data_IF_019245535413
#
_entry.id   IF_019245535413
#
_cell.length_a   1.000
_cell.length_b   1.000
_cell.length_c   1.000
_cell.angle_alpha   90.00
_cell.angle_beta   90.00
_cell.angle_gamma   90.00
#
_symmetry.space_group_name_H-M   'P 1'
#
loop_
_entity.id
_entity.type
_entity.pdbx_description
1 polymer ?
#
# COMPACT_ATOMS: atom_id res chain seq x y z
N UNK A 1 -11.00 -2.80 18.40
CA UNK A 1 -9.88 -4.38 18.50
C UNK A 1 -10.57 -5.44 18.02
N UNK A 2 -11.18 -5.82 19.29
CA UNK A 2 -12.36 -6.82 19.33
C UNK A 2 -12.74 -7.63 18.32
N UNK A 3 -13.75 -6.75 17.77
CA UNK A 3 -14.86 -6.81 16.43
C UNK A 3 -13.61 -7.19 15.37
N UNK A 4 -12.95 -6.70 14.96
CA UNK A 4 -11.73 -7.17 14.27
C UNK A 4 -10.78 -7.97 14.46
N UNK A 5 -10.59 -8.65 15.56
CA UNK A 5 -10.27 -10.35 15.67
C UNK A 5 -10.86 -10.99 15.45
N UNK A 6 -11.95 -10.68 15.77
CA UNK A 6 -13.23 -11.78 15.56
C UNK A 6 -13.95 -11.61 13.95
N UNK A 7 -13.60 -10.78 13.47
CA UNK A 7 -13.69 -10.94 11.87
C UNK A 7 -12.55 -11.46 11.08
N UNK A 8 -11.75 -11.38 11.83
CA UNK A 8 -10.17 -12.06 10.88
C UNK A 8 -10.07 -13.25 11.26
N UNK A 9 -11.15 -13.90 12.22
CA UNK A 9 -10.68 -15.10 12.56
C UNK A 9 -11.31 -16.31 11.25
N UNK A 10 -12.11 -15.62 10.76
CA UNK A 10 -12.81 -16.13 9.39
C UNK A 10 -12.45 -15.48 8.06
N UNK A 11 -12.36 -14.60 8.32
CA UNK A 11 -10.89 -14.13 6.80
C UNK A 11 -9.89 -13.41 7.30
N UNK A 12 -8.61 -14.28 7.30
CA UNK A 12 -7.03 -13.77 7.99
C UNK A 12 -6.59 -13.05 7.31
N UNK A 13 -6.71 -12.70 6.09
CA UNK A 13 -6.42 -11.39 5.51
C UNK A 13 -7.17 -10.22 4.81
N UNK A 14 -7.00 -9.08 4.38
CA UNK A 14 -7.49 -8.46 4.15
C UNK A 14 -6.93 -7.59 2.75
N UNK A 15 -7.09 -7.58 1.60
CA UNK A 15 -6.49 -7.18 0.31
C UNK A 15 -7.06 -5.22 0.43
N UNK A 16 -6.20 -4.56 0.31
CA UNK A 16 -6.79 -3.00 -0.13
C UNK A 16 -5.81 -2.13 -0.49
N UNK A 17 -6.31 -0.81 -0.89
CA UNK A 17 -5.26 -0.13 -1.54
C UNK A 17 -4.99 0.76 -0.03
N UNK A 18 -3.34 1.04 0.20
CA UNK A 18 -2.93 1.96 0.40
C UNK A 18 -3.24 3.58 0.80
N UNK A 19 -3.50 4.37 -0.44
CA UNK A 19 -3.81 4.91 -0.49
C UNK A 19 -4.96 5.01 -1.53
N UNK A 20 -5.31 6.29 -1.57
CA UNK A 20 -6.65 6.15 -3.19
C UNK A 20 -6.68 6.95 -3.82
N UNK A 21 -4.74 7.41 -4.24
CA UNK A 21 -4.14 8.22 -5.54
C UNK A 21 -2.76 6.97 -5.64
N UNK A 22 -2.31 7.79 -7.10
CA UNK A 22 -0.96 7.11 -7.35
C UNK A 22 0.23 7.91 -6.79
N UNK A 23 0.20 9.25 -6.10
CA UNK A 23 0.83 10.22 -5.95
C UNK A 23 0.54 11.11 -5.21
N UNK A 24 1.50 11.98 -4.97
CA UNK A 24 1.42 13.36 -4.16
C UNK A 24 2.53 14.12 -4.48
N UNK A 25 2.07 15.15 -4.90
CA UNK A 25 2.96 16.26 -5.49
C UNK A 25 4.13 16.88 -3.84
N UNK A 26 5.09 16.59 -3.98
CA UNK A 26 5.68 17.49 -3.03
C UNK A 26 5.01 18.51 -2.05
N UNK A 27 5.50 18.39 -1.02
CA UNK A 27 4.64 19.64 -0.17
C UNK A 27 3.09 19.98 -0.23
N UNK A 28 2.48 18.49 -0.76
CA UNK A 28 0.78 19.17 -1.02
C UNK A 28 0.41 19.40 0.16
N UNK A 29 0.69 18.80 1.65
CA UNK A 29 0.25 18.92 2.62
C UNK A 29 0.64 20.37 3.16
N UNK A 30 1.56 20.61 2.96
CA UNK A 30 1.45 21.98 2.90
C UNK A 30 0.98 23.25 2.24
N UNK A 31 0.13 22.87 1.55
CA UNK A 31 -0.89 23.23 0.87
C UNK A 31 -2.01 24.30 1.47
N UNK A 32 -1.64 24.23 2.65
CA UNK A 32 -3.43 24.60 3.90
C UNK A 32 -4.00 23.76 3.68
N UNK A 33 -5.57 24.54 4.46
CA UNK A 33 -6.26 23.07 5.18
C UNK A 33 -6.94 22.03 3.76
N UNK A 34 -6.84 22.80 2.33
CA UNK A 34 -7.30 21.70 1.04
C UNK A 34 -6.34 20.37 1.56
N UNK A 35 -5.14 20.57 1.56
CA UNK A 35 -3.99 19.55 0.62
C UNK A 35 -3.63 18.63 2.04
N UNK A 36 -3.99 19.52 3.51
CA UNK A 36 -3.56 18.34 4.56
C UNK A 36 -5.29 17.66 4.68
N UNK A 37 -6.04 18.27 4.33
CA UNK A 37 -7.27 16.77 4.00
C UNK A 37 -7.14 16.13 3.24
N UNK A 38 -6.78 16.33 1.58
CA UNK A 38 -6.54 15.15 0.84
C UNK A 38 -5.48 14.20 1.63
N UNK A 39 -4.62 14.66 1.72
CA UNK A 39 -3.43 13.95 2.36
C UNK A 39 -3.79 13.00 3.48
N UNK A 40 -4.01 13.52 4.24
CA UNK A 40 -4.40 12.74 5.81
C UNK A 40 -6.08 11.80 4.94
N UNK A 41 -6.52 12.56 4.63
CA UNK A 41 -8.20 11.71 3.93
C UNK A 41 -7.76 10.34 3.17
N UNK A 42 -6.46 10.42 2.43
CA UNK A 42 -6.07 9.28 1.61
C UNK A 42 -5.16 8.38 2.82
N UNK A 43 -4.60 8.83 3.53
CA UNK A 43 -4.00 7.79 4.21
C UNK A 43 -4.68 7.07 4.95
N UNK A 44 -5.85 7.32 5.45
CA UNK A 44 -6.85 6.89 6.66
C UNK A 44 -6.84 5.26 6.53
N UNK A 45 -6.54 4.48 5.56
CA UNK A 45 -6.32 3.28 5.44
C UNK A 45 -4.94 2.59 6.01
N UNK A 46 -4.26 3.36 5.78
CA UNK A 46 -2.52 2.83 6.69
C UNK A 46 -2.82 3.19 8.20
N UNK A 47 -3.43 4.65 8.31
CA UNK A 47 -3.11 4.99 9.63
C UNK A 47 -4.20 3.98 10.61
N UNK A 48 -5.54 3.82 10.04
CA UNK A 48 -6.10 2.66 10.93
C UNK A 48 -5.92 1.06 11.13
N UNK A 49 -5.00 0.66 10.49
CA UNK A 49 -3.95 -0.93 10.74
C UNK A 49 -3.17 -0.35 11.60
N UNK A 50 -2.56 0.45 11.77
CA UNK A 50 -1.44 1.49 12.62
C UNK A 50 -2.18 1.63 13.75
N UNK A 51 -3.17 2.73 14.15
CA UNK A 51 -4.03 2.94 15.08
C UNK A 51 -4.50 1.49 15.83
N UNK A 52 -5.07 0.18 15.04
CA UNK A 52 -5.70 -0.99 15.89
C UNK A 52 -5.10 -1.94 16.20
N UNK A 53 -3.24 -1.79 15.35
CA UNK A 53 -2.10 -2.44 15.76
C UNK A 53 -2.33 -3.58 14.86
N UNK A 54 -2.40 -4.16 13.51
CA UNK A 54 -2.87 -4.78 13.08
C UNK A 54 -1.71 -4.83 11.59
N UNK A 55 -0.85 -5.79 11.75
CA UNK A 55 0.28 -6.23 10.86
C UNK A 55 -0.30 -5.95 9.46
N UNK A 56 0.78 -5.12 8.56
CA UNK A 56 -0.30 -4.59 7.26
C UNK A 56 1.32 -4.86 6.67
N UNK A 57 1.39 -5.21 5.53
CA UNK A 57 2.45 -5.33 4.31
C UNK A 57 1.81 -4.64 2.86
N UNK A 58 2.92 -4.33 2.03
CA UNK A 58 2.35 -3.75 0.59
C UNK A 58 3.59 -4.41 0.16
N UNK A 59 2.98 -4.83 -1.22
CA UNK A 59 3.69 -5.22 -2.37
C UNK A 59 3.12 -4.31 -3.77
N UNK A 60 3.91 -4.07 -4.59
CA UNK A 60 3.60 -3.03 -5.60
C UNK A 60 3.27 -4.38 -6.82
N UNK A 61 2.46 -4.07 -7.34
CA UNK A 61 1.24 -5.17 -8.66
C UNK A 61 1.40 -4.75 -9.96
N UNK A 62 1.72 -3.20 -10.00
CA UNK A 62 2.03 -3.00 -11.29
C UNK A 62 2.40 -1.79 -11.63
N UNK A 63 2.93 -1.39 -12.76
CA UNK A 63 3.28 0.30 -12.94
C UNK A 63 2.48 1.32 -13.52
N UNK A 64 1.65 2.32 -13.20
CA UNK A 64 0.72 3.36 -13.82
C UNK A 64 1.74 4.36 -14.65
N UNK A 65 1.28 4.63 -15.82
CA UNK A 65 1.53 5.91 -16.18
C UNK A 65 0.83 6.93 -15.71
N UNK A 66 1.31 7.74 -15.04
CA UNK A 66 0.91 9.15 -14.65
C UNK A 66 1.51 10.66 -15.24
N UNK A 67 0.96 11.64 -15.30
CA UNK A 67 0.96 12.98 -15.50
C UNK A 67 2.54 13.48 -14.57
N UNK A 68 2.53 12.38 -13.54
CA UNK A 68 4.22 12.71 -13.21
C UNK A 68 5.56 11.24 -13.71
N UNK A 69 4.78 10.72 -14.39
CA UNK A 69 5.91 9.76 -14.89
C UNK A 69 5.24 8.54 -14.60
N UNK A 70 6.02 7.18 -14.74
CA UNK A 70 5.53 5.81 -14.30
C UNK A 70 5.76 5.69 -12.75
N UNK A 71 4.90 5.28 -12.32
CA UNK A 71 4.72 5.45 -10.61
C UNK A 71 4.52 3.79 -10.57
N UNK A 72 5.16 3.24 -9.53
CA UNK A 72 4.56 1.68 -8.76
C UNK A 72 3.32 2.26 -7.90
N UNK A 73 2.34 0.95 -8.46
CA UNK A 73 1.12 0.78 -7.65
C UNK A 73 0.83 -0.56 -6.65
N UNK A 74 0.75 -0.33 -5.66
CA UNK A 74 1.50 -1.41 -4.51
C UNK A 74 -0.73 -1.72 -4.31
N UNK A 75 -0.71 -3.06 -3.57
CA UNK A 75 -1.69 -3.27 -2.78
C UNK A 75 -1.31 -3.16 -1.69
N UNK A 76 -2.06 -2.93 -0.70
CA UNK A 76 -1.89 -3.31 0.91
C UNK A 76 -2.38 -4.95 1.78
N UNK A 77 -1.49 -5.72 1.90
CA UNK A 77 -2.18 -6.72 2.77
C UNK A 77 -2.40 -6.82 4.38
N UNK A 78 -3.44 -6.45 5.35
CA UNK A 78 -3.55 -5.87 6.65
C UNK A 78 -3.47 -8.10 6.48
N UNK A 79 -3.15 -8.62 7.87
CA UNK A 79 -3.27 -9.73 8.65
C UNK A 79 -3.79 -9.40 9.63
N UNK A 80 -4.45 -10.88 10.66
CA UNK A 80 -4.57 -10.80 12.03
C UNK A 80 -3.59 -10.16 12.83
N UNK A 81 -3.98 -9.62 13.87
CA UNK A 81 -2.84 -9.70 15.12
C UNK A 81 -1.82 -10.69 15.35
N UNK A 82 -0.22 -10.32 15.33
CA UNK A 82 0.65 -11.09 15.58
C UNK A 82 0.72 -12.24 14.93
N UNK A 83 -0.06 -11.95 13.07
CA UNK A 83 0.13 -12.90 12.23
C UNK A 83 0.76 -12.14 11.28
N UNK A 84 1.72 -11.89 11.36
CA UNK A 84 3.26 -11.11 10.93
C UNK A 84 3.41 -12.23 9.63
N UNK A 85 3.74 -13.02 9.58
CA UNK A 85 3.80 -14.43 9.30
C UNK A 85 2.91 -14.79 8.28
N UNK A 86 1.89 -14.65 7.75
CA UNK A 86 0.56 -14.84 6.96
C UNK A 86 0.82 -13.55 5.81
N UNK A 87 1.04 -12.34 6.90
CA UNK A 87 1.13 -11.14 5.35
C UNK A 87 2.71 -11.04 5.01
N UNK A 88 3.62 -11.47 5.20
CA UNK A 88 4.71 -11.71 4.70
C UNK A 88 4.81 -12.91 3.44
N UNK A 89 4.05 -14.28 4.09
CA UNK A 89 3.56 -15.19 2.75
C UNK A 89 2.42 -14.77 1.48
N UNK A 90 1.44 -14.15 2.53
CA UNK A 90 0.56 -13.33 0.92
C UNK A 90 1.76 -12.32 0.21
N UNK A 91 2.24 -11.58 0.51
CA UNK A 91 3.12 -10.76 0.34
C UNK A 91 4.38 -11.44 -1.00
N UNK A 92 4.93 -12.40 -0.55
CA UNK A 92 5.72 -13.18 -1.63
C UNK A 92 4.64 -13.78 -2.65
N UNK A 93 4.10 -14.76 -2.41
CA UNK A 93 3.09 -15.06 -3.54
C UNK A 93 2.68 -14.48 -4.39
N UNK A 94 2.02 -12.81 -3.91
CA UNK A 94 1.74 -12.07 -5.41
C UNK A 94 2.67 -11.24 -5.40
N UNK A 95 4.13 -11.02 -4.96
CA UNK A 95 5.25 -11.13 -6.01
C UNK A 95 5.92 -11.88 -6.53
N UNK A 96 5.87 -13.23 -6.64
CA UNK A 96 5.83 -14.15 -7.33
C UNK A 96 4.89 -14.29 -8.96
N UNK A 97 3.79 -13.99 -8.21
CA UNK A 97 2.74 -13.59 -9.18
C UNK A 97 3.24 -12.78 -10.55
N UNK A 98 3.40 -11.60 -9.86
CA UNK A 98 3.14 -10.05 -10.49
C UNK A 98 4.82 -9.61 -11.33
N UNK A 99 6.25 -10.30 -10.09
CA UNK A 99 6.76 -10.26 -10.61
C UNK A 99 7.85 -8.71 -10.00
N UNK A 100 9.03 -8.69 -9.83
CA UNK A 100 9.47 -7.79 -9.84
C UNK A 100 9.74 -6.03 -9.93
N UNK A 101 9.03 -4.78 -9.51
CA UNK A 101 8.74 -3.88 -10.43
C UNK A 101 10.51 -3.17 -10.14
N UNK A 102 11.02 -3.23 -9.80
CA UNK A 102 12.60 -2.05 -9.54
C UNK A 102 13.21 -2.01 -10.74
N UNK A 103 13.40 -3.37 -11.58
CA UNK A 103 14.23 -3.31 -12.52
C UNK A 103 13.17 -2.57 -14.58
N UNK A 104 12.01 -3.10 -14.10
CA UNK A 104 11.05 -2.39 -14.93
C UNK A 104 10.51 -1.06 -15.20
N UNK A 105 10.68 -0.11 -13.76
CA UNK A 105 10.76 0.70 -13.05
C UNK A 105 11.88 1.96 -13.89
N UNK A 106 12.94 1.39 -13.46
CA UNK A 106 14.26 1.96 -13.84
C UNK A 106 14.52 1.62 -15.08
N UNK A 107 14.12 1.00 -16.20
CA UNK A 107 14.31 0.78 -17.55
C UNK A 107 13.15 2.26 -18.32
N UNK A 108 11.85 1.80 -17.16
CA UNK A 108 11.13 3.29 -17.80
C UNK A 108 11.32 4.66 -17.57
N UNK A 109 11.93 4.48 -16.72
CA UNK A 109 12.96 5.87 -16.21
C UNK A 109 14.10 5.94 -17.02
N UNK A 110 14.84 5.18 -17.56
CA UNK A 110 15.48 5.64 -18.31
C UNK A 110 17.34 5.28 -17.11
N UNK A 111 16.68 4.72 -16.35
CA UNK A 111 18.40 4.67 -15.69
C UNK A 111 18.74 2.80 -15.30
N UNK A 112 18.46 2.41 -16.16
CA UNK A 112 19.19 0.82 -17.27
C UNK A 112 19.09 0.98 -18.46
N UNK A 113 20.30 1.37 -18.60
CA UNK A 113 20.71 0.83 -20.50
C UNK A 113 20.39 -0.53 -20.89
#
# INVERSE_FOLDING_TARGET
>A
AREWSLFMDEYPLIISNLIPTSFYYPDRDSEGKAGVTEVLGAALWSYSMNFIGHPAGIVPTHIANTTAGPVPIGIQIIGKRWREDTVVAALIAIEECCGTFCEKLWEKLGWLN
#
